data_IF_664169227332
#
_entry.id   IF_664169227332
#
_cell.length_a   1.000
_cell.length_b   1.000
_cell.length_c   1.000
_cell.angle_alpha   90.00
_cell.angle_beta   90.00
_cell.angle_gamma   90.00
#
_symmetry.space_group_name_H-M   'P 1'
#
loop_
_entity.id
_entity.type
_entity.pdbx_description
1 polymer ?
#
# COMPACT_ATOMS: atom_id res chain seq x y z
N UNK A 1 -2.49 9.04 1.67
CA UNK A 1 -3.68 8.73 3.07
C UNK A 1 -3.26 7.56 3.35
N UNK A 2 -2.40 7.01 4.55
CA UNK A 2 -2.25 5.92 5.12
C UNK A 2 -3.22 4.92 5.46
N UNK A 3 -3.64 4.39 5.23
CA UNK A 3 -4.88 3.04 6.01
C UNK A 3 -4.29 2.93 7.44
N UNK A 4 -3.19 2.45 8.06
CA UNK A 4 -3.13 3.12 9.70
C UNK A 4 -3.37 4.20 10.13
N UNK A 5 -3.20 5.15 9.42
CA UNK A 5 -3.47 6.24 10.10
C UNK A 5 -5.14 6.38 10.40
N UNK A 6 -6.25 5.98 9.34
CA UNK A 6 -7.14 5.88 9.50
C UNK A 6 -7.55 4.98 10.66
N UNK A 7 -6.73 4.59 11.13
CA UNK A 7 -7.28 3.38 11.97
C UNK A 7 -6.34 3.85 13.61
N UNK A 8 -5.85 5.04 13.54
CA UNK A 8 -4.89 5.48 14.51
C UNK A 8 -3.75 4.58 14.94
N UNK A 9 -3.19 3.48 14.04
CA UNK A 9 -2.08 2.42 14.26
C UNK A 9 -0.87 3.00 13.93
N UNK A 10 -0.39 3.85 13.26
CA UNK A 10 0.21 4.10 12.63
C UNK A 10 1.78 4.54 13.64
N UNK A 11 1.34 5.08 15.10
CA UNK A 11 2.41 5.28 15.83
C UNK A 11 2.88 3.97 17.05
N UNK A 12 1.59 2.94 16.47
CA UNK A 12 1.77 1.61 17.15
C UNK A 12 3.57 0.73 16.80
N UNK A 13 4.25 0.37 17.83
CA UNK A 13 5.21 -0.21 17.65
C UNK A 13 5.25 -1.55 17.10
N UNK A 14 3.91 -2.02 17.25
CA UNK A 14 3.79 -3.28 16.79
C UNK A 14 3.77 -3.64 15.34
N UNK A 15 2.54 -2.59 14.79
CA UNK A 15 2.50 -2.34 13.62
C UNK A 15 3.48 -1.58 12.57
N UNK A 16 4.70 -1.11 12.58
CA UNK A 16 5.97 -0.77 12.66
C UNK A 16 6.35 -1.14 12.60
N UNK A 17 6.74 -2.65 13.34
CA UNK A 17 7.50 -3.50 13.16
C UNK A 17 7.04 -5.17 12.18
N UNK A 18 5.16 -5.10 12.40
CA UNK A 18 4.93 -5.58 11.62
C UNK A 18 4.96 -5.17 9.41
N UNK A 19 5.27 -3.65 9.88
CA UNK A 19 5.26 -3.09 8.15
C UNK A 19 6.55 -3.49 7.64
N UNK A 20 7.58 -3.12 8.65
CA UNK A 20 9.21 -3.49 7.93
C UNK A 20 9.23 -4.88 7.76
N UNK A 21 8.61 -5.65 8.42
CA UNK A 21 8.48 -7.58 7.90
C UNK A 21 7.90 -7.43 6.67
N UNK A 22 6.33 -6.83 6.73
CA UNK A 22 6.12 -7.19 5.94
C UNK A 22 6.47 -6.38 4.49
N UNK A 23 7.35 -5.66 4.43
CA UNK A 23 8.32 -4.99 3.40
C UNK A 23 9.45 -5.19 3.03
N UNK A 24 10.18 -6.03 4.02
CA UNK A 24 11.37 -7.35 3.94
C UNK A 24 10.75 -8.51 3.40
N UNK A 25 10.21 -9.00 3.58
CA UNK A 25 9.12 -10.27 3.15
C UNK A 25 8.79 -9.96 1.67
N UNK A 26 8.50 -8.49 1.50
CA UNK A 26 8.46 -8.54 0.04
C UNK A 26 9.61 -8.25 -0.67
N UNK A 27 10.20 -7.20 -0.77
CA UNK A 27 11.32 -7.00 -1.44
C UNK A 27 12.41 -8.14 -1.22
N UNK A 28 12.43 -8.92 -0.51
CA UNK A 28 13.03 -9.50 0.40
C UNK A 28 15.08 -8.84 0.84
N UNK A 29 15.38 -9.51 1.43
CA UNK A 29 17.03 -8.96 2.24
C UNK A 29 17.80 -7.91 1.48
N UNK A 30 18.05 -8.99 0.22
CA UNK A 30 19.02 -7.57 -0.80
C UNK A 30 18.28 -6.42 -1.22
N UNK A 31 16.85 -6.57 -1.47
CA UNK A 31 16.24 -5.42 -2.16
C UNK A 31 16.24 -4.24 -1.37
N UNK A 32 15.54 -4.95 0.08
CA UNK A 32 14.88 -3.90 1.00
C UNK A 32 15.51 -3.07 1.13
N UNK A 33 16.96 -3.02 1.61
CA UNK A 33 17.61 -1.70 1.87
C UNK A 33 17.64 -0.81 1.27
N UNK A 34 17.73 -0.96 -0.12
CA UNK A 34 18.40 -0.17 -1.08
C UNK A 34 17.12 0.10 -1.71
N UNK A 35 15.82 -0.36 -1.53
CA UNK A 35 14.48 0.36 -2.18
C UNK A 35 13.99 1.61 -0.77
N UNK A 36 14.49 1.24 0.21
CA UNK A 36 14.50 1.77 1.89
C UNK A 36 15.21 3.49 1.51
N UNK A 37 16.12 2.83 1.44
CA UNK A 37 17.44 4.21 1.06
C UNK A 37 16.67 4.97 -0.20
N UNK A 38 16.39 4.34 -1.17
CA UNK A 38 16.19 5.31 -2.60
C UNK A 38 15.06 5.98 -2.28
N UNK A 39 13.78 5.52 -1.82
CA UNK A 39 12.60 5.90 -1.04
C UNK A 39 12.99 7.02 0.07
N UNK A 40 13.23 6.85 0.54
CA UNK A 40 13.95 8.34 1.35
C UNK A 40 14.63 9.34 1.63
N UNK A 41 15.67 8.89 -0.07
CA UNK A 41 16.79 9.76 -0.34
C UNK A 41 15.87 10.64 -1.42
N UNK A 42 14.48 10.20 -2.54
CA UNK A 42 14.08 10.75 -2.71
C UNK A 42 13.28 11.94 -2.05
N UNK A 43 12.72 11.40 -0.86
CA UNK A 43 11.90 12.28 -0.38
C UNK A 43 12.19 12.94 1.49
N UNK A 44 13.29 13.72 1.00
CA UNK A 44 14.05 14.53 2.47
C UNK A 44 13.20 15.38 2.69
N UNK A 45 12.69 15.82 1.72
CA UNK A 45 11.47 16.96 2.07
C UNK A 45 10.01 17.09 2.63
N UNK A 46 9.97 15.56 2.78
CA UNK A 46 8.44 15.08 2.78
C UNK A 46 8.04 15.99 4.69
N UNK A 47 7.18 16.60 4.95
CA UNK A 47 7.36 17.61 6.49
C UNK A 47 6.68 16.77 6.75
N UNK A 48 7.00 15.22 6.88
CA UNK A 48 5.73 14.29 7.79
C UNK A 48 6.17 13.84 9.14
N UNK A 49 7.10 14.57 9.51
CA UNK A 49 7.87 14.33 11.21
C UNK A 49 8.76 12.95 10.40
N UNK A 50 10.03 12.98 11.06
CA UNK A 50 10.89 12.13 11.02
C UNK A 50 10.75 10.51 11.19
N UNK A 51 9.33 10.03 10.76
CA UNK A 51 9.30 8.69 10.48
C UNK A 51 9.45 8.07 9.32
N UNK A 52 10.66 7.23 9.21
CA UNK A 52 10.98 6.12 8.03
C UNK A 52 9.77 6.23 7.01
N UNK A 53 8.80 5.04 7.97
CA UNK A 53 7.66 4.95 7.80
C UNK A 53 6.68 5.47 6.41
N UNK A 54 6.74 6.92 6.80
CA UNK A 54 6.00 7.95 6.49
C UNK A 54 6.47 8.20 4.87
N UNK A 55 8.00 7.84 4.79
CA UNK A 55 8.50 8.77 3.28
C UNK A 55 8.92 7.50 2.81
N UNK A 56 8.81 6.21 3.30
CA UNK A 56 8.94 5.10 2.63
C UNK A 56 7.71 4.83 1.53
N UNK A 57 5.99 4.72 2.54
CA UNK A 57 5.04 4.42 1.95
C UNK A 57 4.41 5.77 1.36
N UNK A 58 4.76 6.95 1.60
CA UNK A 58 4.68 8.06 0.71
C UNK A 58 5.69 7.94 -0.87
N UNK A 59 6.53 7.19 -1.24
CA UNK A 59 6.99 7.08 -2.44
C UNK A 59 6.35 5.56 -2.92
N UNK A 60 6.45 4.62 -2.04
CA UNK A 60 5.63 3.63 -2.98
C UNK A 60 4.21 3.98 -3.21
N UNK A 61 3.63 4.92 -2.92
CA UNK A 61 2.51 5.26 -3.52
C UNK A 61 2.12 6.03 -4.45
N UNK A 62 3.53 6.63 -4.78
CA UNK A 62 3.72 7.60 -5.61
C UNK A 62 4.43 6.62 -6.82
N UNK A 63 5.07 5.85 -6.69
CA UNK A 63 5.66 4.59 -7.57
C UNK A 63 4.35 3.54 -8.09
N UNK A 64 3.71 3.13 -6.87
CA UNK A 64 3.07 1.29 -6.95
C UNK A 64 2.18 1.90 -5.43
N UNK A 65 0.84 2.25 -5.95
CA UNK A 65 -0.15 2.77 -5.10
C UNK A 65 -0.77 1.76 -4.38
N UNK A 66 -1.13 0.69 -5.19
CA UNK A 66 -1.45 -1.02 -4.87
C UNK A 66 -0.51 -2.12 -4.10
N UNK A 67 1.06 -1.80 -4.31
CA UNK A 67 2.10 -2.52 -3.88
C UNK A 67 1.81 -1.73 -1.61
N UNK A 68 2.05 -0.30 -1.83
CA UNK A 68 2.14 0.12 -0.51
C UNK A 68 0.83 -0.07 0.26
N UNK A 69 -0.53 -0.19 -0.32
CA UNK A 69 -1.68 -0.71 0.43
C UNK A 69 -1.58 -2.29 0.18
N UNK A 70 -0.88 -3.56 -0.37
CA UNK A 70 -0.47 -4.70 0.37
C UNK A 70 0.37 -4.64 1.16
N UNK A 71 1.20 -4.18 1.35
CA UNK A 71 2.26 -3.78 2.38
C UNK A 71 1.64 -3.34 3.60
N UNK A 72 0.91 -2.40 3.77
CA UNK A 72 -0.09 -1.81 4.94
C UNK A 72 -1.20 -2.97 4.97
N UNK A 73 -1.97 -3.55 4.57
CA UNK A 73 -3.28 -4.23 4.81
C UNK A 73 -2.32 -5.50 5.45
N UNK A 74 -1.06 -6.06 4.90
CA UNK A 74 -0.42 -7.24 5.49
C UNK A 74 0.50 -7.10 6.83
N UNK A 75 0.70 -6.17 7.02
CA UNK A 75 0.93 -5.01 8.21
C UNK A 75 -0.08 -5.17 9.94
N UNK A 76 -0.95 -4.97 9.25
CA UNK A 76 -2.59 -4.75 9.70
C UNK A 76 -3.37 -6.33 10.04
N UNK A 77 -3.00 -6.67 9.28
CA UNK A 77 -3.88 -8.83 9.33
C UNK A 77 -2.49 -8.92 10.56
N UNK A 78 -0.96 -8.46 10.50
CA UNK A 78 -0.40 -9.24 11.49
C UNK A 78 -0.70 -8.70 12.91
N UNK A 79 -0.91 -7.58 12.89
CA UNK A 79 -1.59 -6.65 14.46
C UNK A 79 -2.98 -7.04 14.79
N UNK A 80 -3.58 -8.18 14.17
CA UNK A 80 -5.03 -8.56 14.48
C UNK A 80 -6.03 -7.07 14.05
N UNK A 81 -5.91 -6.21 13.42
CA UNK A 81 -6.08 -5.19 12.89
C UNK A 81 -7.03 -5.70 11.05
N UNK A 82 -7.95 -6.22 11.20
CA UNK A 82 -8.37 -6.11 9.61
C UNK A 82 -9.53 -5.39 9.34
N UNK A 83 -8.78 -4.40 7.73
CA UNK A 83 -9.58 -3.43 7.47
C UNK A 83 -10.20 -4.18 6.50
N UNK A 84 -11.59 -4.31 5.80
CA UNK A 84 -12.50 -4.72 5.49
C UNK A 84 -12.11 -4.37 3.94
N UNK A 85 -11.79 -5.48 2.91
CA UNK A 85 -11.62 -5.40 1.84
C UNK A 85 -12.47 -4.05 1.25
N UNK A 86 -12.10 -2.94 1.03
CA UNK A 86 -13.30 -1.89 0.62
C UNK A 86 -13.10 -2.73 -1.06
N UNK A 87 -14.15 -3.66 -1.70
CA UNK A 87 -15.11 -4.27 -2.63
C UNK A 87 -14.50 -2.87 -3.94
N UNK A 88 -13.35 -2.37 -4.84
CA UNK A 88 -13.22 -1.70 -5.67
C UNK A 88 -13.99 -2.44 -6.43
N UNK A 89 -14.85 -2.49 -6.60
CA UNK A 89 -15.88 -3.28 -7.88
C UNK A 89 -14.98 -3.28 -8.93
N UNK A 90 -14.38 -4.51 -9.44
CA UNK A 90 -13.57 -4.43 -10.80
C UNK A 90 -14.46 -3.36 -12.01
N UNK A 91 -14.02 -2.87 -12.86
CA UNK A 91 -14.72 -1.69 -13.79
C UNK A 91 -15.12 -3.30 -14.28
N UNK A 92 -17.30 -2.30 -14.40
CA UNK A 92 -17.68 -3.67 -14.89
C UNK A 92 -17.26 -4.44 -16.21
N UNK A 93 -17.27 -5.14 -16.44
CA UNK A 93 -16.69 -6.08 -17.52
C UNK A 93 -17.11 -5.88 -18.58
N UNK A 94 -16.65 -4.84 -19.27
CA UNK A 94 -17.26 -4.60 -21.09
C UNK A 94 -18.41 -5.52 -21.42
N UNK A 95 -19.84 -5.65 -21.07
CA UNK A 95 -20.61 -6.77 -21.79
C UNK A 95 -19.88 -6.44 -23.05
N UNK A 96 -19.85 -7.70 -23.94
CA UNK A 96 -19.74 -8.12 -25.38
C UNK A 96 -20.88 -7.20 -26.16
N UNK A 97 -20.90 -6.13 -27.08
CA UNK A 97 -22.61 -5.71 -26.59
C UNK A 97 -22.87 -7.19 -27.64
N UNK A 98 -24.55 -7.40 -27.23
CA UNK A 98 -25.35 -7.88 -27.96
C UNK A 98 -25.62 -7.51 -29.02
N UNK A 99 -25.36 -7.58 -30.34
CA UNK A 99 -25.31 -7.08 -31.85
C UNK A 99 -26.76 -7.68 -31.85
N UNK A 100 -27.54 -6.14 -32.22
CA UNK A 100 -28.82 -6.30 -32.19
C UNK A 100 -29.34 -6.27 -33.70
N UNK A 101 -29.80 -7.38 -33.92
CA UNK A 101 -30.08 -7.98 -35.27
C UNK A 101 -31.24 -7.06 -36.11
N UNK A 102 -30.74 -6.18 -36.62
CA UNK A 102 -31.28 -4.93 -37.39
C UNK A 102 -32.48 -6.18 -38.41
N UNK A 103 -34.13 -5.64 -38.14
CA UNK A 103 -35.24 -6.45 -39.18
C UNK A 103 -35.26 -5.31 -40.04
N UNK A 104 -34.97 -6.01 -41.34
CA UNK A 104 -35.84 -5.22 -42.87
C UNK A 104 -36.55 -6.68 -43.29
#
# INVERSE_FOLDING_TARGET
MHLASRLGVKNDKSFQTAYWKAFNDFFGPTNAPVIKAMLIARHVKVDTGNADLDRVCFGLRETMSWLAEAIERKALESVGRSVPRSSGTPPPARSPGKKGKSGR
#
